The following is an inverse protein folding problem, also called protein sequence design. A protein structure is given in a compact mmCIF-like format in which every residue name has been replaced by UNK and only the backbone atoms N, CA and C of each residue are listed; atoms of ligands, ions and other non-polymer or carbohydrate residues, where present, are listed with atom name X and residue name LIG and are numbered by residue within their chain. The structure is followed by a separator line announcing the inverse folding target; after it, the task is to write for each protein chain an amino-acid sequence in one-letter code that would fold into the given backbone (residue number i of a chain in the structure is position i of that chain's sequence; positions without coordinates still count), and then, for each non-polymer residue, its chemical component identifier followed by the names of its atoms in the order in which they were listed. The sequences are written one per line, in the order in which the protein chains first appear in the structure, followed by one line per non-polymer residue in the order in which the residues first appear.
data_IF_414373054849
#
_entry.id   IF_414373054849
#
_cell.length_a   1.000
_cell.length_b   1.000
_cell.length_c   1.000
_cell.angle_alpha   90.00
_cell.angle_beta   90.00
_cell.angle_gamma   90.00
#
_symmetry.space_group_name_H-M   'P 1'
#
loop_
_entity.id
_entity.type
_entity.pdbx_description
1 polymer ?
#
# COMPACT_ATOMS: atom_id res chain seq x y z
N UNK A 1 38.28 38.47 38.53
CA UNK A 1 37.55 39.56 37.01
C UNK A 1 38.61 38.90 36.01
N UNK A 2 38.40 39.18 34.65
CA UNK A 2 38.42 38.17 33.34
C UNK A 2 37.47 37.14 33.13
N UNK A 3 36.12 37.34 32.55
CA UNK A 3 35.78 38.06 31.35
C UNK A 3 36.62 37.17 29.51
N UNK A 4 35.31 36.63 29.44
CA UNK A 4 35.17 35.86 28.07
C UNK A 4 36.49 35.13 27.56
N UNK A 5 35.45 34.02 26.43
CA UNK A 5 34.48 34.39 25.59
C UNK A 5 34.34 32.53 25.37
N UNK A 6 33.03 32.35 24.89
CA UNK A 6 33.17 31.58 23.61
C UNK A 6 31.16 31.68 23.13
N UNK A 7 30.86 32.13 22.42
CA UNK A 7 30.28 31.81 20.74
C UNK A 7 30.01 30.70 20.54
N UNK A 8 28.98 30.17 21.24
CA UNK A 8 27.93 29.06 20.33
C UNK A 8 26.40 29.38 20.69
N UNK A 9 26.17 29.55 19.55
CA UNK A 9 24.83 29.32 18.85
C UNK A 9 24.41 28.13 19.26
N UNK A 10 23.68 27.12 20.41
CA UNK A 10 22.58 26.62 20.05
C UNK A 10 22.08 26.03 19.37
N UNK A 11 22.25 25.96 17.77
CA UNK A 11 21.61 25.00 16.79
C UNK A 11 20.26 24.10 17.45
N UNK A 12 19.43 23.85 17.48
CA UNK A 12 18.35 23.47 18.44
C UNK A 12 18.53 22.35 17.34
N UNK A 13 18.91 20.87 17.83
CA UNK A 13 19.06 19.89 16.82
C UNK A 13 17.37 19.54 16.37
N UNK A 14 16.97 19.65 15.12
CA UNK A 14 15.55 19.16 14.34
C UNK A 14 15.02 17.74 14.77
N UNK A 15 15.77 17.19 15.24
CA UNK A 15 15.76 15.80 15.63
C UNK A 15 14.94 15.10 17.16
N UNK A 16 14.12 15.78 17.35
CA UNK A 16 13.35 15.02 18.43
C UNK A 16 12.06 15.21 18.01
N UNK A 17 11.45 14.04 17.47
CA UNK A 17 10.25 13.41 17.09
C UNK A 17 10.07 12.78 18.29
N UNK A 18 9.12 12.84 19.58
CA UNK A 18 9.27 12.48 20.86
C UNK A 18 8.84 10.67 20.51
N UNK A 19 9.52 9.87 21.19
CA UNK A 19 9.90 8.31 21.08
C UNK A 19 8.63 7.98 21.16
N UNK A 20 8.17 7.33 19.71
CA UNK A 20 6.72 6.48 19.97
C UNK A 20 5.90 6.45 18.95
N UNK A 21 5.77 7.15 18.03
CA UNK A 21 4.76 6.65 16.35
C UNK A 21 5.84 5.16 15.66
N UNK A 22 5.20 4.48 16.49
CA UNK A 22 5.60 2.97 15.99
C UNK A 22 4.22 2.92 14.62
N UNK A 23 4.57 1.92 14.10
CA UNK A 23 4.15 1.60 12.50
C UNK A 23 2.23 1.71 13.13
N UNK A 24 1.86 1.05 13.99
CA UNK A 24 0.36 0.41 15.05
C UNK A 24 -0.92 1.37 14.95
N UNK A 25 -0.56 2.69 13.70
CA UNK A 25 -1.56 4.02 13.88
C UNK A 25 -3.03 2.80 12.87
N UNK A 26 -3.19 1.44 12.71
CA UNK A 26 -4.40 0.77 12.13
C UNK A 26 -5.14 -0.04 13.32
N UNK A 27 -6.09 0.06 13.60
CA UNK A 27 -6.73 -0.85 14.13
C UNK A 27 -7.15 -1.92 13.12
N UNK A 28 -6.32 -3.53 13.58
CA UNK A 28 -6.95 -4.30 12.34
C UNK A 28 -8.45 -4.41 12.14
N UNK A 29 -8.77 -5.00 11.06
CA UNK A 29 -10.02 -5.43 10.84
C UNK A 29 -10.32 -7.10 11.70
N UNK A 30 -11.65 -7.07 12.09
CA UNK A 30 -12.15 -8.39 12.97
C UNK A 30 -11.87 -9.39 11.80
N UNK A 31 -11.19 -10.96 12.33
CA UNK A 31 -11.39 -11.98 11.88
C UNK A 31 -12.64 -12.36 11.08
N UNK A 32 -13.35 -11.87 11.58
CA UNK A 32 -14.68 -12.12 10.38
C UNK A 32 -15.00 -11.66 9.46
N UNK A 33 -14.61 -10.49 9.42
CA UNK A 33 -14.62 -9.20 8.07
C UNK A 33 -13.17 -10.01 7.16
N UNK A 34 -12.44 -10.66 7.96
CA UNK A 34 -11.30 -11.30 7.02
C UNK A 34 -11.54 -11.98 6.07
N UNK A 35 -12.27 -13.14 7.39
CA UNK A 35 -13.36 -14.04 6.33
C UNK A 35 -13.48 -14.50 5.37
N UNK A 36 -15.06 -13.28 5.83
CA UNK A 36 -15.86 -13.24 4.67
C UNK A 36 -15.21 -12.30 3.71
N UNK A 37 -14.70 -11.18 3.81
CA UNK A 37 -14.15 -10.58 2.27
C UNK A 37 -13.08 -11.81 1.76
N UNK A 38 -12.12 -12.62 2.47
CA UNK A 38 -11.37 -14.13 1.57
C UNK A 38 -12.55 -14.20 0.90
N UNK A 39 -13.55 -14.93 0.96
CA UNK A 39 -14.51 -15.79 0.66
C UNK A 39 -14.97 -15.55 -0.43
N UNK A 40 -15.40 -13.76 -0.37
CA UNK A 40 -15.80 -13.22 -1.67
C UNK A 40 -15.08 -12.81 -2.90
N UNK A 41 -13.51 -12.88 -2.28
CA UNK A 41 -12.07 -12.92 -2.79
C UNK A 41 -12.12 -13.94 -4.03
N UNK A 42 -12.42 -15.28 -3.66
CA UNK A 42 -11.80 -16.35 -3.94
C UNK A 42 -13.46 -16.16 -5.54
N UNK A 43 -14.88 -15.98 -4.87
CA UNK A 43 -16.09 -16.18 -5.72
C UNK A 43 -15.44 -14.73 -6.65
N UNK A 44 -14.80 -13.80 -6.54
CA UNK A 44 -15.11 -12.46 -7.51
C UNK A 44 -13.61 -13.22 -8.83
N UNK A 45 -12.67 -13.47 -7.85
CA UNK A 45 -11.77 -14.71 -8.84
C UNK A 45 -12.37 -15.54 -10.13
N UNK A 46 -13.15 -16.29 -9.85
CA UNK A 46 -13.72 -16.68 -10.30
C UNK A 46 -14.58 -16.35 -11.55
N UNK A 47 -15.21 -15.28 -11.24
CA UNK A 47 -16.59 -14.16 -11.95
C UNK A 47 -15.68 -13.85 -13.51
N UNK A 48 -16.30 -13.79 -14.80
CA UNK A 48 -16.60 -13.37 -15.56
C UNK A 48 -15.87 -11.91 -15.85
N UNK A 49 -16.16 -10.95 -14.89
CA UNK A 49 -15.49 -9.56 -14.68
C UNK A 49 -14.34 -9.71 -14.48
N UNK A 50 -13.58 -10.81 -13.25
CA UNK A 50 -12.53 -10.12 -13.51
C UNK A 50 -11.10 -11.46 -14.26
N UNK A 51 -12.19 -12.15 -14.94
CA UNK A 51 -11.41 -12.64 -16.42
C UNK A 51 -10.99 -11.51 -17.06
N UNK A 52 -12.11 -10.97 -17.51
CA UNK A 52 -12.11 -9.65 -18.16
C UNK A 52 -11.10 -8.54 -18.14
N UNK A 53 -11.16 -8.26 -16.87
CA UNK A 53 -10.22 -7.42 -16.08
C UNK A 53 -8.74 -8.03 -16.19
N UNK A 54 -8.53 -9.59 -16.33
CA UNK A 54 -7.36 -9.63 -16.55
C UNK A 54 -6.77 -9.29 -17.76
N UNK A 55 -7.50 -9.83 -18.63
CA UNK A 55 -7.54 -9.75 -20.44
C UNK A 55 -7.06 -8.68 -20.63
N UNK A 56 -7.19 -7.62 -19.88
CA UNK A 56 -6.88 -6.31 -20.38
C UNK A 56 -5.32 -6.08 -20.22
N UNK A 57 -4.61 -7.16 -19.30
CA UNK A 57 -3.33 -7.13 -19.13
C UNK A 57 -2.61 -6.27 -19.04
N UNK A 58 -2.93 -5.49 -18.01
CA UNK A 58 -2.47 -3.96 -17.78
C UNK A 58 -2.55 -4.47 -15.98
N UNK A 59 -1.00 -3.90 -15.32
CA UNK A 59 -0.96 -3.75 -13.93
C UNK A 59 -1.53 -2.51 -13.40
N UNK A 60 -2.54 -2.31 -12.53
CA UNK A 60 -3.05 -0.99 -12.45
C UNK A 60 -1.68 -0.16 -11.53
N UNK A 61 -0.72 -0.19 -10.72
CA UNK A 61 0.09 0.79 -10.59
C UNK A 61 1.53 0.68 -11.41
N UNK A 62 1.78 -0.01 -12.04
CA UNK A 62 2.91 0.21 -13.26
C UNK A 62 2.48 0.88 -14.29
N UNK A 63 1.19 0.31 -14.44
CA UNK A 63 0.53 0.44 -16.08
C UNK A 63 1.28 -0.57 -17.03
N UNK A 64 2.08 -0.72 -16.66
CA UNK A 64 3.21 -1.80 -18.12
C UNK A 64 2.09 -3.05 -18.41
N UNK A 65 2.21 -3.46 -19.37
CA UNK A 65 1.52 -4.71 -20.03
C UNK A 65 2.13 -6.12 -19.70
N UNK A 66 1.33 -7.00 -19.26
CA UNK A 66 1.78 -8.05 -18.53
C UNK A 66 0.75 -9.69 -19.01
N UNK A 67 0.96 -10.17 -19.65
CA UNK A 67 0.59 -11.46 -19.76
C UNK A 67 -0.45 -11.73 -18.88
N UNK A 68 -1.80 -12.42 -18.63
CA UNK A 68 -2.80 -12.55 -17.85
C UNK A 68 -2.36 -13.35 -16.39
N UNK A 69 -1.62 -14.72 -16.91
CA UNK A 69 -1.25 -15.36 -15.86
C UNK A 69 0.10 -14.74 -14.96
N UNK A 70 0.46 -13.61 -15.04
CA UNK A 70 1.39 -12.98 -14.26
C UNK A 70 1.13 -11.73 -13.64
N UNK A 71 -0.67 -11.69 -13.50
CA UNK A 71 -1.44 -10.60 -12.84
C UNK A 71 -1.85 -11.49 -11.71
N UNK A 72 -1.95 -10.67 -10.56
CA UNK A 72 -2.66 -11.04 -9.30
C UNK A 72 -3.39 -10.15 -9.18
N UNK A 73 -4.47 -10.70 -8.01
CA UNK A 73 -5.97 -9.75 -7.53
C UNK A 73 -4.89 -9.31 -6.35
N UNK A 74 -5.18 -7.86 -6.39
CA UNK A 74 -4.84 -6.72 -5.13
C UNK A 74 -5.86 -6.43 -4.71
N UNK A 75 -6.15 -5.77 -3.58
CA UNK A 75 -6.62 -5.03 -2.92
C UNK A 75 -6.28 -3.66 -2.45
N UNK A 76 -6.83 -2.58 -3.18
CA UNK A 76 -6.72 -1.40 -3.04
C UNK A 76 -6.16 -0.56 -1.62
N UNK A 77 -7.08 -0.90 -0.92
CA UNK A 77 -7.38 -0.64 0.57
C UNK A 77 -7.33 -2.33 0.78
N UNK A 78 -6.37 -3.01 1.88
CA UNK A 78 -6.25 -4.78 2.32
C UNK A 78 -7.15 -4.86 2.94
N UNK A 79 -8.00 -5.98 2.85
CA UNK A 79 -8.64 -6.55 3.63
C UNK A 79 -8.45 -6.78 5.27
N UNK A 80 -7.06 -6.79 5.79
CA UNK A 80 -6.98 -6.89 7.39
C UNK A 80 -6.86 -4.82 7.56
N UNK A 81 -7.15 -4.01 6.63
CA UNK A 81 -7.39 -2.92 7.14
C UNK A 81 -8.67 -2.49 7.09
N UNK A 82 -9.64 -3.15 6.74
CA UNK A 82 -11.53 -2.94 6.55
C UNK A 82 -11.55 -2.60 5.40
N UNK A 83 -10.94 -3.11 4.69
CA UNK A 83 -10.84 -3.32 2.94
C UNK A 83 -12.12 -4.39 2.05
N UNK A 84 -13.16 -3.73 1.79
CA UNK A 84 -14.10 -4.97 1.26
C UNK A 84 -13.86 -5.18 -0.62
N UNK A 85 -14.25 -6.36 -0.63
CA UNK A 85 -13.65 -7.50 -1.30
C UNK A 85 -14.99 -6.82 -2.72
N UNK A 86 -14.73 -5.57 -3.57
CA UNK A 86 -15.27 -5.26 -4.70
C UNK A 86 -14.96 -4.37 -5.54
N UNK A 87 -15.31 -4.61 -7.13
CA UNK A 87 -15.17 -4.03 -7.99
C UNK A 87 -14.23 -2.95 -8.18
N UNK A 88 -14.68 -1.55 -7.14
CA UNK A 88 -14.03 -0.69 -7.24
C UNK A 88 -12.88 -0.67 -6.03
N UNK A 89 -12.41 -1.60 -5.75
CA UNK A 89 -11.21 -1.85 -4.37
C UNK A 89 -10.35 -2.84 -5.18
N UNK A 90 -11.27 -3.84 -6.08
CA UNK A 90 -9.94 -5.00 -6.30
C UNK A 90 -9.69 -4.28 -7.85
N UNK A 91 -7.99 -5.02 -7.94
CA UNK A 91 -7.45 -4.78 -8.96
C UNK A 91 -6.48 -5.67 -9.57
N UNK A 92 -6.10 -5.85 -10.92
CA UNK A 92 -5.27 -6.58 -11.22
C UNK A 92 -3.67 -5.73 -11.07
N UNK A 93 -2.79 -6.59 -10.90
CA UNK A 93 -1.23 -5.85 -10.11
C UNK A 93 -0.11 -6.74 -10.53
N UNK A 94 1.05 -6.52 -11.11
CA UNK A 94 2.00 -7.44 -11.42
C UNK A 94 2.50 -8.29 -9.92
N UNK A 95 3.32 -9.04 -9.72
CA UNK A 95 3.89 -9.37 -8.84
C UNK A 95 4.80 -8.57 -8.09
N UNK A 96 5.39 -8.11 -8.74
CA UNK A 96 6.74 -7.10 -8.42
C UNK A 96 5.45 -5.89 -7.35
N UNK A 97 4.91 -5.26 -8.28
CA UNK A 97 4.38 -3.92 -7.52
C UNK A 97 3.29 -4.39 -6.37
N UNK A 98 2.69 -5.47 -6.54
CA UNK A 98 2.01 -6.14 -5.51
C UNK A 98 3.03 -6.52 -4.41
N UNK A 99 4.34 -6.89 -4.54
CA UNK A 99 4.87 -7.54 -3.49
C UNK A 99 5.68 -6.33 -2.62
N UNK A 100 5.64 -5.61 -3.70
CA UNK A 100 6.65 -3.93 -2.43
C UNK A 100 5.23 -3.36 -2.56
N UNK A 101 4.07 -3.41 -2.28
CA UNK A 101 2.80 -2.80 -1.69
C UNK A 101 2.45 -3.25 -0.86
N UNK A 102 3.10 -4.46 -0.59
CA UNK A 102 2.63 -5.24 1.19
C UNK A 102 1.12 -5.13 1.63
N UNK A 103 1.15 -4.17 2.88
CA UNK A 103 0.12 -3.96 3.75
C UNK A 103 -0.26 -1.82 3.65
N UNK A 104 0.59 -1.42 2.23
CA UNK A 104 0.52 0.01 2.17
C UNK A 104 -0.56 0.51 1.59
N UNK A 105 -1.17 1.34 1.76
CA UNK A 105 -2.44 2.10 0.89
C UNK A 105 -1.48 3.26 -0.01
N UNK A 106 -1.98 3.40 -1.05
CA UNK A 106 -1.63 3.96 -2.03
C UNK A 106 -0.87 5.50 -1.38
N UNK A 107 -1.43 6.01 -0.77
CA UNK A 107 -0.76 7.43 -0.26
C UNK A 107 0.64 7.20 0.87
N UNK A 108 0.53 6.14 1.06
CA UNK A 108 1.69 6.02 1.88
C UNK A 108 3.06 4.85 0.85
N UNK A 109 2.65 4.78 -0.04
CA UNK A 109 3.20 4.57 -1.51
C UNK A 109 3.72 5.49 -2.74
N UNK A 110 3.19 6.36 -2.63
CA UNK A 110 2.86 7.37 -3.19
C UNK A 110 4.20 7.58 -4.46
N UNK A 111 5.54 7.80 -3.18
CA UNK A 111 6.94 7.85 -3.90
C UNK A 111 6.91 6.93 -4.72
N UNK A 112 7.26 5.76 -4.63
CA UNK A 112 7.67 4.64 -5.49
C UNK A 112 6.21 4.55 -6.58
N UNK A 113 5.24 4.81 -6.55
CA UNK A 113 4.37 5.33 -7.79
C UNK A 113 4.98 6.56 -8.79
N UNK A 114 5.85 6.89 -8.42
CA UNK A 114 6.08 8.31 -9.08
C UNK A 114 7.19 8.43 -9.67
N UNK A 115 7.83 7.64 -9.22
CA UNK A 115 9.26 6.92 -9.80
C UNK A 115 9.21 5.80 -10.91
N UNK A 116 7.97 5.03 -10.50
CA UNK A 116 7.39 4.27 -11.88
C UNK A 116 6.86 5.02 -12.64
N UNK A 117 6.40 6.16 -13.15
CA UNK A 117 6.10 6.83 -14.06
C UNK A 117 6.74 7.51 -15.08
N UNK A 118 8.43 7.54 -14.47
CA UNK A 118 9.48 8.19 -15.22
C UNK A 118 9.70 6.47 -16.63
#
# INVERSE_FOLDING_TARGET
MNIDPDQSQDQQPVDEFPDGLDASFFTPADDEHVRREKAKARDLRSSQWWKNELAKGLCYYCQRRFHPRDLTMDHIVPIIRGGMTRKGNVVPACKTCNNQKKYLVPAEWQEYLERLKQ
#
